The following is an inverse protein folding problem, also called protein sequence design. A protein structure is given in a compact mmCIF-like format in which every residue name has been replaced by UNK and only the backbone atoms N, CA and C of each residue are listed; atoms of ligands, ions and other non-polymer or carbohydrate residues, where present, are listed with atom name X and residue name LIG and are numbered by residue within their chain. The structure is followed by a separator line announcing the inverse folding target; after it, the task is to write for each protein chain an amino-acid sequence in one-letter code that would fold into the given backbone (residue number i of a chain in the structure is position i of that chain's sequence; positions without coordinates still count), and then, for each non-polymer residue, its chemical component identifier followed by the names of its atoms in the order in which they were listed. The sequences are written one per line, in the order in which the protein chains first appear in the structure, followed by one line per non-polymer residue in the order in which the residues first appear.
data_IF_500707400033
#
_entry.id   IF_500707400033
#
_cell.length_a   1.000
_cell.length_b   1.000
_cell.length_c   1.000
_cell.angle_alpha   90.00
_cell.angle_beta   90.00
_cell.angle_gamma   90.00
#
_symmetry.space_group_name_H-M   'P 1'
#
loop_
_entity.id
_entity.type
_entity.pdbx_description
1 polymer ?
#
# COMPACT_ATOMS: atom_id res chain seq x y z
N UNK A 1 9.11 -2.47 -17.70
CA UNK A 1 8.96 -3.18 -16.31
C UNK A 1 9.41 -4.56 -16.09
N UNK A 2 10.42 -4.18 -14.42
CA UNK A 2 11.26 -5.14 -14.56
C UNK A 2 10.45 -6.36 -14.25
N UNK A 3 10.65 -7.76 -14.38
CA UNK A 3 10.39 -8.62 -14.02
C UNK A 3 10.68 -9.30 -12.65
N UNK A 4 8.93 -8.89 -12.13
CA UNK A 4 9.42 -9.32 -10.66
C UNK A 4 7.68 -8.60 -9.98
N UNK A 5 7.24 -9.57 -8.68
CA UNK A 5 6.08 -8.86 -7.97
C UNK A 5 6.83 -8.22 -6.96
N UNK A 6 5.86 -6.68 -7.01
CA UNK A 6 6.24 -5.95 -5.69
C UNK A 6 4.93 -6.18 -4.70
N UNK A 7 5.74 -6.40 -3.81
CA UNK A 7 4.72 -6.17 -2.43
C UNK A 7 5.50 -4.92 -1.10
N UNK A 8 4.51 -4.56 -0.42
CA UNK A 8 4.47 -3.46 0.98
C UNK A 8 4.70 -4.05 2.42
N UNK A 9 5.30 -3.64 2.95
CA UNK A 9 5.92 -3.99 4.06
C UNK A 9 6.17 -2.70 5.11
N UNK A 10 5.74 -2.55 6.27
CA UNK A 10 5.87 -1.72 6.99
C UNK A 10 6.71 -2.00 7.99
N UNK A 11 8.19 -1.19 8.10
CA UNK A 11 8.95 -1.08 9.23
C UNK A 11 8.72 -0.07 10.39
N UNK A 12 8.89 -1.17 11.47
CA UNK A 12 8.89 -0.25 12.61
C UNK A 12 10.25 0.29 13.10
N UNK A 13 10.31 1.64 13.28
CA UNK A 13 11.91 1.71 13.36
C UNK A 13 12.79 1.89 15.07
N UNK A 14 11.28 1.54 15.39
CA UNK A 14 12.09 1.68 16.95
C UNK A 14 12.43 -0.13 17.18
N UNK A 15 11.46 -1.37 17.08
CA UNK A 15 12.00 -2.17 17.03
C UNK A 15 12.86 -2.55 16.14
N UNK A 16 12.77 -2.38 14.80
CA UNK A 16 13.29 -2.92 13.41
C UNK A 16 12.33 -4.30 12.97
N UNK A 17 11.02 -3.99 13.25
CA UNK A 17 10.20 -5.21 12.69
C UNK A 17 9.40 -5.04 12.09
N UNK A 18 9.73 -5.94 11.03
CA UNK A 18 8.97 -5.52 9.46
C UNK A 18 7.27 -6.67 9.37
N UNK A 19 6.42 -5.98 9.10
CA UNK A 19 4.93 -6.52 8.95
C UNK A 19 4.93 -6.50 7.27
N UNK A 20 4.73 -7.40 6.91
CA UNK A 20 4.09 -7.42 5.59
C UNK A 20 2.96 -6.94 5.55
N UNK A 21 2.14 -6.13 4.67
CA UNK A 21 0.93 -6.02 4.39
C UNK A 21 -0.01 -6.84 3.22
N UNK A 22 -1.41 -6.95 3.98
CA UNK A 22 -2.40 -8.18 3.86
C UNK A 22 -2.41 -8.09 2.02
N UNK A 23 -2.39 -7.11 1.18
CA UNK A 23 -2.79 -7.30 -0.15
C UNK A 23 -0.92 -8.27 -0.37
N UNK A 24 -1.54 -8.93 -1.50
CA UNK A 24 -0.72 -10.35 -2.24
C UNK A 24 -0.56 -10.14 -3.69
N UNK A 25 -1.25 -9.34 -4.36
CA UNK A 25 -0.62 -8.91 -5.33
C UNK A 25 0.42 -8.18 -6.01
N UNK A 26 0.88 -7.71 -7.41
CA UNK A 26 1.58 -6.91 -7.17
C UNK A 26 1.29 -5.56 -7.44
N UNK A 27 1.92 -4.51 -7.09
CA UNK A 27 1.27 -3.30 -6.59
C UNK A 27 2.32 -2.26 -7.47
N UNK A 28 2.37 -1.09 -7.65
CA UNK A 28 2.94 0.27 -8.22
C UNK A 28 3.72 0.32 -7.12
N UNK A 29 5.46 1.28 -7.56
CA UNK A 29 6.34 1.66 -6.83
C UNK A 29 6.17 2.39 -5.27
N UNK A 30 5.12 3.02 -5.75
CA UNK A 30 4.31 4.47 -4.81
C UNK A 30 3.60 4.04 -3.59
N UNK A 31 3.62 4.40 -2.57
CA UNK A 31 3.06 4.26 -1.40
C UNK A 31 2.73 5.60 -1.08
N UNK A 32 2.10 5.67 -0.14
CA UNK A 32 1.42 7.00 0.40
C UNK A 32 0.79 6.37 1.70
N UNK A 33 1.13 7.29 2.93
CA UNK A 33 0.61 6.93 4.47
C UNK A 33 -1.25 7.99 4.06
N UNK A 34 -2.44 7.19 4.32
CA UNK A 34 -3.39 8.27 4.62
C UNK A 34 -3.62 8.87 6.13
N UNK A 35 -3.37 8.03 7.06
CA UNK A 35 -3.51 7.94 8.54
C UNK A 35 -2.11 7.20 9.04
N UNK A 36 -2.27 7.33 10.69
CA UNK A 36 -1.26 6.42 11.49
C UNK A 36 -1.53 4.90 11.33
N UNK A 37 -2.70 4.25 10.58
CA UNK A 37 -3.17 2.98 10.76
C UNK A 37 -3.06 2.56 9.03
N UNK A 38 -3.04 3.24 7.96
CA UNK A 38 -3.95 2.93 6.76
C UNK A 38 -2.55 3.12 5.54
N UNK A 39 -2.45 2.84 4.94
CA UNK A 39 -1.24 3.04 3.27
C UNK A 39 -2.14 2.46 2.30
N UNK A 40 -1.83 3.42 1.29
CA UNK A 40 -2.41 3.46 0.13
C UNK A 40 -1.60 3.31 -0.86
N UNK A 41 -2.12 2.55 -2.06
CA UNK A 41 -0.89 2.18 -3.38
C UNK A 41 -1.93 1.74 -4.73
N UNK A 42 -1.59 2.34 -5.72
CA UNK A 42 -1.50 1.89 -6.95
C UNK A 42 -1.67 0.24 -7.44
N UNK A 43 -2.86 -0.13 -7.82
CA UNK A 43 -2.74 -1.43 -8.31
C UNK A 43 -4.28 -1.50 -9.34
N UNK A 44 -4.08 -2.13 -10.32
CA UNK A 44 -5.31 -2.04 -11.70
C UNK A 44 -5.96 -0.76 -11.73
N UNK A 45 -5.22 0.07 -11.84
CA UNK A 45 -5.92 1.24 -12.32
C UNK A 45 -6.70 1.87 -11.42
N UNK A 46 -6.47 1.76 -10.05
CA UNK A 46 -7.18 1.98 -8.87
C UNK A 46 -6.05 2.78 -7.96
N UNK A 47 -6.53 3.21 -7.24
CA UNK A 47 -6.59 3.18 -5.98
C UNK A 47 -6.82 2.88 -4.48
N UNK A 48 -5.96 2.11 -3.87
CA UNK A 48 -6.47 0.99 -2.86
C UNK A 48 -5.78 1.03 -1.26
N UNK A 49 -6.62 0.71 -0.68
CA UNK A 49 -6.10 1.22 1.40
C UNK A 49 -6.05 -0.01 1.96
N UNK A 50 -4.92 -0.48 2.29
CA UNK A 50 -4.97 -1.64 3.55
C UNK A 50 -4.26 -1.17 5.17
N UNK A 51 -4.68 -2.17 6.01
CA UNK A 51 -4.05 -1.75 7.41
C UNK A 51 -2.80 -2.06 7.11
N UNK A 52 -2.12 -0.81 7.91
CA UNK A 52 -0.63 -1.24 7.77
C UNK A 52 0.03 -2.26 8.87
N UNK A 53 -0.53 -2.48 9.90
CA UNK A 53 -0.50 -3.35 10.89
C UNK A 53 -0.77 -5.14 9.67
N UNK A 54 -0.51 -4.89 8.89
CA UNK A 54 -0.97 -6.66 8.40
C UNK A 54 -2.33 -7.06 8.81
N UNK A 55 -2.92 -6.68 9.12
CA UNK A 55 -4.28 -6.94 9.31
C UNK A 55 -4.77 -6.74 8.37
N UNK A 56 -6.85 -7.11 8.23
CA UNK A 56 -7.96 -7.63 7.49
C UNK A 56 -7.49 -7.75 6.01
N UNK A 57 -7.99 -6.73 5.18
CA UNK A 57 -7.87 -7.13 3.79
C UNK A 57 -7.70 -5.63 3.16
N UNK A 58 -7.47 -5.34 1.77
CA UNK A 58 -6.88 -4.44 0.87
C UNK A 58 -8.48 -4.12 0.20
N UNK A 59 -8.69 -2.51 0.17
CA UNK A 59 -10.07 -2.01 -0.25
C UNK A 59 -10.21 -1.09 -1.14
N UNK A 60 -10.80 -1.19 -2.15
CA UNK A 60 -10.00 -0.25 -3.58
C UNK A 60 -11.31 1.32 -2.98
N UNK A 61 -10.83 2.09 -2.75
CA UNK A 61 -11.23 3.39 -2.47
C UNK A 61 -11.42 4.44 -3.94
N UNK A 62 -10.77 4.60 -5.07
CA UNK A 62 -10.97 5.20 -6.26
C UNK A 62 -10.56 4.46 -7.52
N UNK A 63 -11.79 3.97 -8.11
CA UNK A 63 -11.57 3.92 -9.40
C UNK A 63 -11.20 4.42 -10.28
N UNK A 64 -10.03 4.36 -11.89
CA UNK A 64 -9.49 5.21 -12.55
C UNK A 64 -8.70 6.30 -12.03
N UNK A 65 -7.93 5.67 -11.24
CA UNK A 65 -6.76 6.39 -10.58
C UNK A 65 -5.58 5.58 -10.71
N UNK A 66 -4.03 6.27 -11.21
CA UNK A 66 -3.44 5.29 -11.12
C UNK A 66 -2.37 5.57 -10.07
N UNK A 67 -2.62 6.29 -9.05
CA UNK A 67 -1.44 6.49 -7.60
C UNK A 67 -2.41 7.95 -6.31
N UNK A 68 -2.00 7.41 -5.49
CA UNK A 68 -2.45 8.45 -4.68
C UNK A 68 -1.80 9.38 -4.04
N UNK A 69 -2.61 10.70 -4.15
CA UNK A 69 -1.40 12.21 -3.63
C UNK A 69 -2.07 12.43 -2.31
N UNK A 70 -1.74 13.31 -2.05
CA UNK A 70 -2.08 14.63 -1.05
C UNK A 70 -1.90 15.91 -1.59
N UNK A 71 -2.69 16.77 -1.74
CA UNK A 71 -2.53 18.23 -1.92
C UNK A 71 -2.46 19.33 -0.53
N UNK A 72 -2.02 20.17 -0.48
CA UNK A 72 -1.68 21.13 0.37
C UNK A 72 -3.04 22.06 0.26
#
# INVERSE_FOLDING_TARGET
MGEGVWRLSVLDLKTMRETGLAEQKSVDDQALWQDDHTVLYGRDNAVWAVPADGSGAPRKLVDGAASPAVTA
#
